data_IF_907092381857
#
_entry.id   IF_907092381857
#
_cell.length_a   1.000
_cell.length_b   1.000
_cell.length_c   1.000
_cell.angle_alpha   90.00
_cell.angle_beta   90.00
_cell.angle_gamma   90.00
#
_symmetry.space_group_name_H-M   'P 1'
#
loop_
_entity.id
_entity.type
_entity.pdbx_description
1 polymer ?
#
# COMPACT_ATOMS: atom_id res chain seq x y z
N UNK A 1 1.76 -2.80 5.15
CA UNK A 1 2.82 -1.13 5.43
C UNK A 1 3.62 -2.15 6.98
N UNK A 2 4.74 -1.21 6.86
CA UNK A 2 5.72 -1.19 8.06
C UNK A 2 6.56 -2.44 7.85
N UNK A 3 7.13 -2.64 6.62
CA UNK A 3 8.25 -3.45 6.56
C UNK A 3 9.53 -2.96 6.82
N UNK A 4 10.60 -3.58 7.52
CA UNK A 4 11.82 -3.02 7.88
C UNK A 4 12.95 -4.09 7.33
N UNK A 5 13.48 -3.64 6.18
CA UNK A 5 14.79 -3.85 5.35
C UNK A 5 16.03 -3.47 5.81
N UNK A 6 17.12 -4.40 6.87
CA UNK A 6 18.02 -4.08 7.19
C UNK A 6 19.22 -4.21 6.03
N UNK A 7 20.37 -3.28 6.14
CA UNK A 7 21.36 -3.30 5.51
C UNK A 7 22.06 -4.56 4.51
N UNK A 8 22.16 -4.40 3.37
CA UNK A 8 22.89 -5.88 2.40
C UNK A 8 21.85 -6.62 1.75
N UNK A 9 20.14 -6.54 2.51
CA UNK A 9 19.44 -7.44 1.86
C UNK A 9 19.19 -7.31 0.56
N UNK A 10 19.40 -8.17 -0.27
CA UNK A 10 19.34 -8.90 -1.58
C UNK A 10 17.71 -9.17 -1.55
N UNK A 11 16.70 -8.53 -2.63
CA UNK A 11 15.30 -8.68 -2.84
C UNK A 11 15.54 -9.16 -4.59
N UNK A 12 14.82 -10.40 -4.41
CA UNK A 12 14.55 -10.41 -5.84
C UNK A 12 13.58 -9.92 -6.53
N UNK A 13 13.63 -9.78 -7.94
CA UNK A 13 12.51 -8.93 -8.51
C UNK A 13 11.57 -9.46 -8.59
N UNK A 14 10.24 -8.36 -8.66
CA UNK A 14 9.02 -9.38 -8.82
C UNK A 14 8.29 -9.77 -7.24
N UNK A 15 9.27 -9.41 -6.30
CA UNK A 15 8.62 -10.41 -4.99
C UNK A 15 7.81 -9.64 -3.74
N UNK A 16 7.12 -9.54 -3.13
CA UNK A 16 6.46 -8.80 -2.31
C UNK A 16 6.21 -9.10 -1.28
N UNK A 17 6.98 -8.26 -0.32
CA UNK A 17 7.35 -8.06 1.02
C UNK A 17 6.04 -7.75 2.02
N UNK A 18 5.66 -8.61 3.04
CA UNK A 18 4.07 -8.08 3.38
C UNK A 18 4.52 -7.49 4.77
N UNK A 19 3.29 -7.20 5.21
CA UNK A 19 3.03 -5.90 5.96
C UNK A 19 3.74 -6.37 7.59
N UNK A 20 4.85 -5.71 8.25
CA UNK A 20 5.67 -6.02 9.19
C UNK A 20 6.29 -6.76 9.39
N UNK A 21 6.71 -7.26 8.27
CA UNK A 21 7.96 -7.97 7.87
C UNK A 21 9.46 -7.43 8.47
N UNK A 22 10.06 -8.28 9.15
CA UNK A 22 11.61 -7.86 9.34
C UNK A 22 12.66 -8.73 8.50
N UNK A 23 13.45 -8.40 7.35
CA UNK A 23 14.39 -8.95 6.81
C UNK A 23 15.35 -8.31 7.51
N UNK A 24 16.45 -9.15 7.77
CA UNK A 24 17.59 -9.24 8.70
C UNK A 24 18.65 -8.47 7.48
N UNK A 25 20.13 -8.63 8.06
CA UNK A 25 21.15 -7.76 7.50
C UNK A 25 21.52 -9.15 6.88
N UNK A 26 22.02 -8.68 5.06
CA UNK A 26 22.81 -9.75 4.25
C UNK A 26 21.61 -11.12 4.01
N UNK A 27 20.35 -10.38 4.18
CA UNK A 27 19.25 -11.87 3.63
C UNK A 27 19.71 -11.69 2.38
N UNK A 28 19.42 -12.81 1.19
CA UNK A 28 19.38 -13.16 -0.12
C UNK A 28 17.49 -13.57 -0.18
N UNK A 29 17.13 -13.29 -0.73
CA UNK A 29 15.74 -13.65 -1.02
C UNK A 29 15.43 -14.00 -2.30
N UNK A 30 14.61 -14.71 -2.57
CA UNK A 30 14.29 -15.20 -4.14
C UNK A 30 13.64 -14.47 -4.79
N UNK A 31 13.63 -14.32 -6.42
CA UNK A 31 12.35 -13.33 -7.44
C UNK A 31 11.00 -13.96 -7.11
N UNK A 32 10.51 -13.15 -7.69
CA UNK A 32 8.86 -14.25 -7.67
C UNK A 32 8.22 -14.59 -6.55
N UNK A 33 8.50 -14.29 -4.95
CA UNK A 33 8.32 -14.73 -3.95
C UNK A 33 7.15 -13.85 -2.93
N UNK A 34 6.60 -14.42 -2.26
CA UNK A 34 5.77 -13.85 -0.84
C UNK A 34 7.01 -14.08 -0.01
N UNK A 35 7.20 -12.76 1.08
CA UNK A 35 8.24 -12.98 1.81
C UNK A 35 7.54 -12.33 3.03
N UNK A 36 7.58 -12.53 4.53
CA UNK A 36 6.66 -12.45 5.61
C UNK A 36 7.26 -12.71 6.66
N UNK A 37 6.76 -12.28 7.94
CA UNK A 37 7.18 -12.43 9.05
C UNK A 37 8.34 -11.51 9.57
N UNK A 38 8.49 -11.45 10.96
CA UNK A 38 9.65 -11.76 11.98
C UNK A 38 10.45 -12.62 12.44
N UNK A 39 11.71 -12.88 11.81
CA UNK A 39 12.27 -12.97 10.95
C UNK A 39 11.72 -13.28 9.83
N UNK A 40 11.51 -12.43 8.45
CA UNK A 40 11.08 -12.91 7.16
C UNK A 40 11.46 -13.65 6.95
N UNK A 41 10.78 -14.60 5.69
CA UNK A 41 11.05 -15.71 5.32
C UNK A 41 10.30 -15.70 3.85
N UNK A 42 11.00 -16.00 2.93
CA UNK A 42 10.40 -16.34 1.30
C UNK A 42 9.18 -18.25 1.60
N UNK A 43 8.30 -17.74 1.38
CA UNK A 43 7.25 -18.73 2.22
C UNK A 43 6.51 -19.35 0.99
N UNK A 44 6.35 -18.76 -0.27
CA UNK A 44 5.95 -19.31 -1.60
C UNK A 44 6.40 -18.17 -2.35
N UNK A 45 6.20 -18.85 -4.13
CA UNK A 45 6.27 -18.12 -5.29
C UNK A 45 4.99 -17.37 -5.34
N UNK A 46 4.72 -16.48 -5.82
CA UNK A 46 3.93 -15.47 -6.26
C UNK A 46 2.86 -16.24 -7.15
N UNK A 47 1.38 -16.03 -7.37
CA UNK A 47 0.88 -16.52 -8.61
C UNK A 47 0.50 -15.37 -9.77
N UNK A 48 0.55 -15.36 -10.65
CA UNK A 48 0.09 -14.78 -12.21
C UNK A 48 -0.63 -13.83 -11.85
N UNK A 49 -1.74 -13.95 -10.82
CA UNK A 49 -3.12 -12.67 -10.86
C UNK A 49 -2.27 -12.04 -9.47
N UNK A 50 -1.29 -12.17 -8.26
CA UNK A 50 -0.91 -11.56 -7.16
C UNK A 50 -0.13 -10.40 -8.24
N UNK A 51 0.98 -11.09 -9.28
CA UNK A 51 1.78 -10.41 -9.61
C UNK A 51 1.23 -9.35 -11.03
N UNK A 52 0.10 -9.54 -11.30
CA UNK A 52 -0.69 -8.73 -12.10
C UNK A 52 -1.49 -7.62 -11.48
N UNK A 53 -2.14 -7.91 -10.32
CA UNK A 53 -2.57 -7.08 -9.28
C UNK A 53 -1.47 -6.18 -8.99
N UNK A 54 -0.21 -6.71 -8.40
CA UNK A 54 0.42 -5.63 -7.96
C UNK A 54 1.28 -4.84 -9.20
N UNK A 55 1.45 -5.28 -10.22
CA UNK A 55 1.52 -4.03 -10.85
C UNK A 55 0.85 -3.08 -11.64
N UNK A 56 -0.77 -3.47 -11.42
CA UNK A 56 -1.52 -2.80 -11.50
C UNK A 56 -2.48 -1.76 -10.42
N UNK A 57 -1.85 -2.15 -9.21
CA UNK A 57 -2.22 -1.37 -7.97
C UNK A 57 -0.70 -0.10 -8.20
N UNK A 58 0.89 -0.83 -8.56
CA UNK A 58 1.50 -0.18 -8.71
C UNK A 58 1.31 1.53 -9.50
N UNK A 59 0.72 0.79 -11.01
CA UNK A 59 0.72 1.80 -12.03
C UNK A 59 -0.23 2.94 -11.33
N UNK A 60 -1.61 2.79 -10.98
CA UNK A 60 -2.52 3.26 -10.09
C UNK A 60 -1.80 4.41 -9.47
N UNK A 61 -0.30 3.98 -8.51
CA UNK A 61 0.29 5.23 -7.50
C UNK A 61 0.77 6.42 -8.94
N UNK A 62 1.49 5.78 -9.51
CA UNK A 62 2.07 6.65 -10.59
C UNK A 62 1.46 7.32 -11.41
N UNK A 63 -0.39 7.09 -11.31
CA UNK A 63 -0.87 8.35 -11.98
C UNK A 63 -1.17 9.18 -10.92
N UNK A 64 -1.42 8.50 -9.78
CA UNK A 64 -1.71 9.88 -8.87
C UNK A 64 -0.52 10.99 -8.68
N UNK A 65 0.64 10.27 -9.02
CA UNK A 65 1.71 11.30 -8.95
C UNK A 65 1.75 12.26 -10.54
N UNK A 66 1.46 11.75 -11.43
CA UNK A 66 1.48 12.60 -12.76
C UNK A 66 -0.34 13.38 -12.10
N UNK A 67 -0.97 13.11 -12.06
CA UNK A 67 -2.49 14.42 -11.95
C UNK A 67 -2.25 15.27 -10.68
N UNK A 68 -1.01 14.61 -9.26
CA UNK A 68 -0.75 15.69 -8.44
C UNK A 68 0.24 16.57 -9.24
N UNK A 69 1.14 16.08 -9.93
CA UNK A 69 2.02 17.35 -11.22
C UNK A 69 1.14 18.09 -11.65
N UNK A 70 0.19 17.59 -11.71
CA UNK A 70 -0.82 18.65 -12.93
C UNK A 70 -1.77 19.30 -11.96
N UNK A 71 -2.16 18.34 -11.31
CA UNK A 71 -3.34 19.44 -10.44
C UNK A 71 -2.93 20.27 -8.92
N UNK A 72 -1.93 20.08 -8.66
CA UNK A 72 -1.29 20.86 -7.29
C UNK A 72 -1.07 22.25 -7.50
N UNK A 73 -1.36 22.92 -6.89
CA UNK A 73 -0.88 24.30 -7.05
C UNK A 73 -1.57 24.96 -5.48
N UNK A 74 -0.88 25.81 -4.73
CA UNK A 74 -0.83 26.61 -3.84
C UNK A 74 -2.02 27.10 -3.22
N UNK A 75 -2.72 27.21 -2.04
CA UNK A 75 -4.02 28.07 -2.04
C UNK A 75 -3.99 28.32 -0.50
N UNK A 76 -4.81 29.20 -0.31
CA UNK A 76 -4.85 29.63 0.66
C UNK A 76 -5.79 28.49 1.60
N UNK A 77 -5.40 28.32 3.27
CA UNK A 77 -6.08 27.80 3.87
C UNK A 77 -7.49 28.54 4.43
N UNK A 78 -8.69 27.37 4.29
CA UNK A 78 -9.87 27.84 4.53
C UNK A 78 -10.01 28.42 6.34
N UNK A 79 -10.22 29.18 6.07
CA UNK A 79 -10.09 29.65 7.95
C UNK A 79 -12.04 29.18 8.61
N UNK A 80 -12.72 28.77 7.46
CA UNK A 80 -14.14 28.39 8.12
C UNK A 80 -14.54 26.62 7.49
N UNK A 81 -15.29 26.53 7.99
CA UNK A 81 -15.87 25.64 7.79
C UNK A 81 -16.48 25.97 6.01
N UNK A 82 -16.36 25.22 4.83
CA UNK A 82 -17.83 25.33 3.92
C UNK A 82 -19.10 25.39 4.00
N UNK A 83 -20.15 26.34 4.33
CA UNK A 83 -21.26 26.09 4.30
C UNK A 83 -22.06 24.87 4.02
N UNK A 84 -21.65 23.94 3.27
CA UNK A 84 -22.31 23.52 2.24
C UNK A 84 -21.33 21.76 2.72
N UNK A 85 -20.50 22.07 3.83
CA UNK A 85 -19.40 20.67 3.99
C UNK A 85 -20.22 19.71 4.27
N UNK A 86 -20.00 18.50 3.48
CA UNK A 86 -20.90 17.36 3.59
C UNK A 86 -20.53 16.76 4.98
N UNK A 87 -21.23 16.36 5.85
CA UNK A 87 -20.95 15.34 6.98
C UNK A 87 -21.42 13.89 6.69
N UNK A 88 -21.00 13.11 7.11
CA UNK A 88 -21.51 11.96 7.12
C UNK A 88 -22.46 11.97 8.89
N UNK A 89 -23.81 11.85 8.06
CA UNK A 89 -24.54 11.23 8.92
C UNK A 89 -25.17 10.36 9.45
N UNK A 90 -25.04 9.51 10.43
CA UNK A 90 -25.52 8.33 11.48
C UNK A 90 -26.69 7.73 11.56
N UNK A 91 -27.34 7.76 10.32
CA UNK A 91 -29.07 8.01 10.57
C UNK A 91 -29.63 6.00 11.13
N UNK A 92 -30.88 6.00 11.20
CA UNK A 92 -31.39 5.02 11.86
C UNK A 92 -30.99 4.14 10.68
N UNK A 93 -30.87 4.30 9.14
CA UNK A 93 -31.04 3.93 8.13
C UNK A 93 -29.71 3.46 8.00
N UNK A 94 -28.76 3.74 8.20
CA UNK A 94 -26.98 3.16 8.22
C UNK A 94 -26.99 2.24 8.89
N UNK A 95 -27.20 0.85 7.81
CA UNK A 95 -26.23 -0.41 8.46
C UNK A 95 -25.33 -0.83 8.28
N UNK A 96 -24.41 -0.98 9.00
CA UNK A 96 -22.94 -1.28 8.98
C UNK A 96 -22.75 -2.25 8.40
N UNK A 97 -21.84 -2.36 7.38
CA UNK A 97 -21.47 -3.94 6.29
C UNK A 97 -21.24 -5.47 6.94
N UNK A 98 -21.36 -4.99 8.40
CA UNK A 98 -20.79 -6.75 9.04
C UNK A 98 -21.86 -7.24 9.56
N UNK A 99 -23.09 -7.01 9.30
CA UNK A 99 -24.25 -7.45 9.44
C UNK A 99 -24.80 -8.75 8.44
N UNK A 100 -24.23 -9.46 7.87
CA UNK A 100 -24.31 -10.89 7.35
C UNK A 100 -24.42 -12.10 8.05
#
# INVERSE_FOLDING_TARGET
MSAVIIDGARIGENSIVGASAFVKANAEMPANHLIVGSPAKAIRTLSEQELAWKKQGTREYQVLVERCKQTLHQVEPLKEAEPDRKRLIFDENLRPKSSS
#
